data_IF_335313658061
#
_entry.id   IF_335313658061
#
_cell.length_a   1.000
_cell.length_b   1.000
_cell.length_c   1.000
_cell.angle_alpha   90.00
_cell.angle_beta   90.00
_cell.angle_gamma   90.00
#
_symmetry.space_group_name_H-M   'P 1'
#
loop_
_entity.id
_entity.type
_entity.pdbx_description
1 polymer ?
#
# COMPACT_ATOMS: atom_id res chain seq x y z
N UNK A 1 -12.15 -6.55 -9.51
CA UNK A 1 -13.44 -5.97 -10.33
C UNK A 1 -14.34 -6.67 -9.66
N UNK A 2 -14.80 -8.50 -9.32
CA UNK A 2 -15.46 -9.20 -9.46
C UNK A 2 -16.60 -8.57 -8.01
N UNK A 3 -16.19 -8.16 -7.04
CA UNK A 3 -16.22 -8.25 -5.88
C UNK A 3 -17.67 -6.40 -6.36
N UNK A 4 -16.89 -5.56 -6.95
CA UNK A 4 -17.72 -4.59 -7.25
C UNK A 4 -18.63 -4.76 -8.51
N UNK A 5 -18.77 -5.80 -9.04
CA UNK A 5 -19.54 -5.94 -10.38
C UNK A 5 -21.21 -7.10 -8.87
N UNK A 6 -20.30 -7.73 -8.59
CA UNK A 6 -21.52 -8.64 -7.45
C UNK A 6 -22.43 -7.87 -6.52
N UNK A 7 -21.83 -6.61 -5.95
CA UNK A 7 -22.24 -6.46 -4.74
C UNK A 7 -22.74 -4.65 -5.03
N UNK A 8 -22.65 -4.41 -6.18
CA UNK A 8 -23.02 -2.92 -6.73
C UNK A 8 -22.69 -1.66 -6.50
N UNK A 9 -21.80 -1.95 -5.13
CA UNK A 9 -21.20 -0.28 -4.89
C UNK A 9 -20.12 -1.16 -3.67
N UNK A 10 -19.02 -0.60 -3.60
CA UNK A 10 -17.97 -0.71 -2.79
C UNK A 10 -18.41 0.78 -1.72
N UNK A 11 -18.34 0.49 -0.15
CA UNK A 11 -18.63 1.88 0.48
C UNK A 11 -17.08 3.01 0.39
N UNK A 12 -17.27 4.29 0.70
CA UNK A 12 -16.05 4.51 0.57
C UNK A 12 -15.22 4.19 1.82
N UNK A 13 -15.14 3.68 3.09
CA UNK A 13 -14.54 3.27 3.83
C UNK A 13 -13.52 2.12 3.36
N UNK A 14 -14.93 1.11 2.91
CA UNK A 14 -13.51 0.10 1.97
C UNK A 14 -12.85 0.47 0.82
N UNK A 15 -13.16 1.27 0.43
CA UNK A 15 -12.36 1.83 -0.72
C UNK A 15 -11.01 2.68 -0.68
N UNK A 16 -11.36 3.11 0.83
CA UNK A 16 -10.14 3.91 1.81
C UNK A 16 -9.16 2.72 1.92
N UNK A 17 -10.16 1.94 2.75
CA UNK A 17 -8.68 0.58 3.43
C UNK A 17 -7.74 0.00 2.31
N UNK A 18 -8.63 -0.52 0.65
CA UNK A 18 -7.57 -1.25 -0.48
C UNK A 18 -6.65 -0.12 -1.24
N UNK A 19 -7.04 1.55 -0.96
CA UNK A 19 -6.28 2.08 -1.56
C UNK A 19 -5.23 2.43 -0.33
N UNK A 20 -5.42 1.91 0.87
CA UNK A 20 -4.00 2.55 1.71
C UNK A 20 -3.59 1.15 0.87
N UNK A 21 -3.79 -0.03 1.28
CA UNK A 21 -3.28 -1.46 1.23
C UNK A 21 -2.27 -1.20 -0.28
N UNK A 22 -3.20 -0.84 -1.40
CA UNK A 22 -2.17 -0.57 -2.87
C UNK A 22 -1.20 0.56 -3.08
N UNK A 23 -1.68 1.65 -1.56
CA UNK A 23 -0.47 2.55 -2.20
C UNK A 23 0.91 2.06 -0.86
N UNK A 24 0.25 1.46 0.07
CA UNK A 24 1.30 0.49 1.43
C UNK A 24 2.32 -0.02 0.06
N UNK A 25 1.73 -1.06 -1.01
CA UNK A 25 2.71 -1.88 -1.55
C UNK A 25 3.88 -1.12 -3.14
N UNK A 26 2.84 -0.14 -3.33
CA UNK A 26 3.43 0.85 -4.18
C UNK A 26 4.34 1.47 -3.64
N UNK A 27 4.55 1.35 -2.42
CA UNK A 27 5.63 2.50 -1.78
C UNK A 27 7.07 1.75 -1.14
N UNK A 28 6.63 0.26 -1.01
CA UNK A 28 7.18 -0.43 -0.77
C UNK A 28 8.46 -0.62 -1.91
N UNK A 29 8.05 -0.67 -3.33
CA UNK A 29 8.39 -1.18 -4.29
C UNK A 29 9.42 -0.14 -5.06
N UNK A 30 8.47 1.24 -4.52
CA UNK A 30 9.25 2.74 -4.88
C UNK A 30 10.34 3.02 -4.27
N UNK A 31 10.22 2.55 -3.06
CA UNK A 31 11.88 2.80 -2.18
C UNK A 31 12.37 1.69 -2.52
N UNK A 32 12.23 0.58 -3.32
CA UNK A 32 13.59 -0.14 -3.94
C UNK A 32 13.54 0.20 -5.54
N UNK A 33 13.17 1.51 -5.49
CA UNK A 33 13.21 1.57 -7.32
C UNK A 33 12.32 0.43 -8.44
N UNK A 34 11.32 0.10 -7.83
CA UNK A 34 10.43 -0.41 -9.28
C UNK A 34 9.27 0.31 -9.46
N UNK A 35 8.58 0.31 -10.36
CA UNK A 35 7.56 1.09 -10.70
C UNK A 35 6.69 0.28 -11.08
N UNK A 36 5.28 0.04 -10.64
CA UNK A 36 4.66 -1.11 -11.29
C UNK A 36 4.15 -0.85 -12.49
N UNK A 37 3.47 0.48 -12.98
CA UNK A 37 3.25 0.73 -14.81
C UNK A 37 2.17 0.11 -15.14
N UNK A 38 1.47 -0.78 -14.55
CA UNK A 38 0.13 -1.45 -14.89
C UNK A 38 -1.03 -1.47 -13.89
N UNK A 39 -1.32 -0.28 -12.60
CA UNK A 39 -1.72 -0.75 -11.68
C UNK A 39 -3.40 -0.22 -12.01
N UNK A 40 -4.46 -1.03 -12.08
CA UNK A 40 -5.48 -1.16 -12.31
C UNK A 40 -6.72 -2.36 -11.30
N UNK A 41 -7.72 -2.29 -11.47
CA UNK A 41 -8.61 -2.98 -10.30
C UNK A 41 -8.55 -4.74 -10.27
N UNK A 42 -7.94 -5.18 -12.09
CA UNK A 42 -7.66 -6.22 -12.05
C UNK A 42 -6.37 -6.76 -11.50
N UNK A 43 -5.43 -6.07 -11.19
CA UNK A 43 -4.33 -6.43 -10.36
C UNK A 43 -4.20 -6.44 -8.80
N UNK A 44 -5.57 -5.73 -8.51
CA UNK A 44 -5.42 -5.58 -7.10
C UNK A 44 -6.48 -6.92 -6.75
N UNK A 45 -5.75 -7.73 -6.07
CA UNK A 45 -6.50 -9.24 -5.71
C UNK A 45 -6.82 -9.36 -4.19
N UNK A 46 -7.82 -9.94 -4.00
CA UNK A 46 -7.95 -10.16 -2.37
C UNK A 46 -7.75 -11.36 -1.92
N UNK A 47 -7.66 -11.59 -0.83
CA UNK A 47 -7.00 -13.23 -0.47
C UNK A 47 -7.78 -14.09 -0.15
N UNK A 48 -9.17 -13.54 -0.03
CA UNK A 48 -10.10 -14.14 0.26
C UNK A 48 -11.49 -14.09 -0.35
N UNK A 49 -12.28 -14.76 -0.48
CA UNK A 49 -13.39 -14.58 -0.82
C UNK A 49 -14.67 -14.55 0.18
N UNK A 50 -13.84 -13.92 1.75
CA UNK A 50 -14.62 -13.51 2.48
C UNK A 50 -14.94 -11.65 2.44
N UNK A 51 -16.20 -11.85 2.50
CA UNK A 51 -16.66 -10.22 1.88
C UNK A 51 -15.99 -9.45 3.27
N UNK A 52 -16.29 -9.72 4.25
CA UNK A 52 -15.64 -8.95 5.85
C UNK A 52 -14.47 -8.82 5.60
N UNK A 53 -13.62 -9.55 4.68
CA UNK A 53 -12.06 -9.23 4.93
C UNK A 53 -11.59 -8.23 3.50
N UNK A 54 -11.05 -7.31 3.95
CA UNK A 54 -10.90 -6.75 2.50
C UNK A 54 -9.12 -6.88 2.70
N UNK A 55 -8.61 -7.72 2.58
CA UNK A 55 -6.95 -7.79 2.67
C UNK A 55 -6.86 -8.35 1.07
N UNK A 56 -6.13 -7.25 0.88
CA UNK A 56 -5.90 -7.29 -0.48
C UNK A 56 -4.01 -7.86 -1.39
N UNK A 57 -3.73 -8.07 -2.35
CA UNK A 57 -2.63 -7.65 -2.96
C UNK A 57 -2.83 -7.45 -4.13
N UNK A 58 -1.35 -6.71 -4.46
CA UNK A 58 -0.90 -5.69 -5.32
C UNK A 58 0.19 -7.20 -6.17
N UNK A 59 -0.89 -7.76 -7.22
CA UNK A 59 0.17 -8.87 -8.22
C UNK A 59 0.15 -8.09 -9.73
N UNK A 60 0.90 -9.12 -10.57
CA UNK A 60 1.45 -8.86 -12.01
C UNK A 60 2.03 -7.86 -12.16
N UNK A 61 3.31 -7.88 -11.83
CA UNK A 61 4.95 -6.98 -11.95
C UNK A 61 5.16 -7.13 -12.98
N UNK A 62 4.52 -7.87 -14.04
CA UNK A 62 5.13 -8.58 -15.31
C UNK A 62 5.32 -7.22 -15.63
N UNK A 63 5.03 -5.65 -16.22
CA UNK A 63 5.24 -4.71 -16.61
C UNK A 63 6.74 -3.77 -15.59
N UNK A 64 6.45 -4.67 -14.70
CA UNK A 64 7.39 -4.18 -13.59
C UNK A 64 9.25 -3.36 -13.90
N UNK A 65 9.43 -2.35 -13.71
CA UNK A 65 10.75 -1.87 -14.27
C UNK A 65 11.31 -1.33 -13.24
N UNK A 66 12.46 -1.84 -13.23
CA UNK A 66 13.63 -1.12 -11.92
C UNK A 66 14.16 0.72 -12.36
N UNK A 67 13.54 1.48 -12.16
CA UNK A 67 14.30 2.96 -12.22
C UNK A 67 15.37 3.03 -11.47
N UNK A 68 16.11 2.46 -10.72
CA UNK A 68 17.42 2.67 -10.19
C UNK A 68 18.83 3.20 -11.04
N UNK A 69 18.22 2.24 -12.05
CA UNK A 69 19.82 2.68 -12.79
C UNK A 69 19.49 3.20 -14.21
N UNK A 70 17.76 3.30 -15.06
CA UNK A 70 17.66 3.56 -16.28
C UNK A 70 16.50 4.47 -16.00
N UNK A 71 16.14 4.83 -16.67
CA UNK A 71 14.88 6.09 -17.13
C UNK A 71 13.74 5.92 -18.18
N UNK A 72 12.63 5.19 -17.59
CA UNK A 72 11.52 4.28 -18.66
C UNK A 72 11.00 5.43 -19.77
N UNK A 73 10.62 4.79 -21.04
CA UNK A 73 10.41 5.45 -22.00
C UNK A 73 9.55 4.43 -22.80
N UNK A 74 8.91 3.11 -22.52
CA UNK A 74 8.06 2.51 -22.99
C UNK A 74 6.37 2.75 -23.20
N UNK A 75 5.67 2.73 -23.72
CA UNK A 75 4.29 3.05 -23.60
C UNK A 75 3.64 1.86 -23.44
N UNK A 76 3.74 0.96 -22.17
CA UNK A 76 2.86 -0.10 -21.21
C UNK A 76 1.62 0.89 -20.45
N UNK A 77 0.90 -0.58 -20.25
CA UNK A 77 -0.39 -0.73 -19.24
C UNK A 77 -1.87 -0.55 -19.74
N UNK A 78 -2.40 -0.71 -19.28
CA UNK A 78 -3.98 -0.16 -19.91
C UNK A 78 -4.34 1.00 -20.05
N UNK A 79 -4.81 1.68 -21.40
CA UNK A 79 -5.27 2.96 -21.86
C UNK A 79 -6.03 3.49 -21.03
N UNK A 80 -6.93 3.45 -20.01
CA UNK A 80 -8.16 3.71 -19.31
C UNK A 80 -7.11 4.09 -18.04
N UNK A 81 -6.15 3.82 -17.50
CA UNK A 81 -5.44 3.60 -16.40
C UNK A 81 -4.12 4.51 -16.57
N UNK A 82 -3.69 4.83 -17.71
CA UNK A 82 -2.24 5.13 -17.73
C UNK A 82 -2.09 6.91 -17.85
N UNK A 83 -1.17 7.15 -17.25
CA UNK A 83 -0.60 8.81 -17.21
C UNK A 83 -0.13 9.08 -18.30
N UNK A 84 -0.71 10.45 -18.54
CA UNK A 84 -0.45 11.00 -20.14
C UNK A 84 0.63 10.87 -20.31
N UNK A 85 1.52 11.16 -19.30
CA UNK A 85 3.26 11.31 -19.71
C UNK A 85 3.64 9.46 -20.64
N UNK A 86 2.86 8.56 -20.10
CA UNK A 86 3.32 7.86 -20.21
C UNK A 86 2.46 6.70 -22.08
N UNK A 87 1.58 7.92 -22.37
CA UNK A 87 0.50 7.54 -23.40
C UNK A 87 1.33 8.05 -24.53
N UNK A 88 1.88 9.67 -23.88
CA UNK A 88 2.17 10.26 -24.55
C UNK A 88 3.50 9.80 -25.75
N UNK A 89 4.46 8.47 -24.88
CA UNK A 89 5.99 8.38 -24.52
C UNK A 89 6.77 9.39 -25.07
N UNK A 90 6.66 10.47 -24.58
CA UNK A 90 7.37 11.90 -24.73
C UNK A 90 8.67 11.92 -24.18
N UNK A 91 8.54 11.17 -22.93
CA UNK A 91 10.12 11.47 -21.98
C UNK A 91 9.77 9.92 -21.05
N UNK A 92 11.27 10.24 -20.51
CA UNK A 92 11.53 9.18 -19.48
C UNK A 92 10.42 9.52 -18.37
N UNK A 93 9.73 8.53 -17.70
CA UNK A 93 9.09 8.51 -16.80
C UNK A 93 9.41 7.63 -15.21
N UNK A 94 9.03 8.36 -13.67
CA UNK A 94 9.67 8.12 -12.83
C UNK A 94 8.34 7.30 -12.40
N UNK A 95 8.36 6.70 -11.23
CA UNK A 95 7.11 5.56 -10.37
C UNK A 95 6.20 6.94 -10.03
N UNK A 96 5.89 8.01 -10.66
CA UNK A 96 4.63 8.78 -10.59
C UNK A 96 3.64 8.54 -11.62
N UNK A 97 4.23 7.78 -12.49
CA UNK A 97 2.69 7.38 -13.01
C UNK A 97 1.98 6.15 -12.38
N UNK A 98 2.40 5.69 -11.60
CA UNK A 98 1.46 4.91 -10.49
C UNK A 98 0.57 5.83 -9.90
N UNK A 99 1.33 6.49 -9.62
CA UNK A 99 -0.23 7.64 -8.78
C UNK A 99 -1.18 8.06 -9.35
N UNK A 100 -0.83 8.41 -10.65
CA UNK A 100 -2.08 8.67 -11.49
C UNK A 100 -2.72 7.40 -11.60
N UNK A 101 -2.68 6.32 -11.63
CA UNK A 101 -3.00 5.01 -12.00
C UNK A 101 -3.50 4.80 -10.85
N UNK A 102 -3.09 4.71 -9.38
CA UNK A 102 -4.09 5.00 -8.73
C UNK A 102 -5.10 5.63 -7.93
N UNK A 103 -4.97 7.02 -8.64
CA UNK A 103 -5.88 8.16 -8.90
C UNK A 103 -7.02 7.20 -9.79
N UNK A 104 -6.54 7.07 -10.51
CA UNK A 104 -8.09 6.43 -11.69
C UNK A 104 -8.86 5.26 -10.98
N UNK A 105 -7.88 4.10 -10.64
CA UNK A 105 -8.88 3.11 -9.63
C UNK A 105 -9.60 4.17 -8.46
N UNK A 106 -9.00 4.61 -7.78
CA UNK A 106 -9.80 5.42 -6.82
C UNK A 106 -11.25 5.51 -7.19
N UNK A 107 -11.12 6.50 -8.07
CA UNK A 107 -11.83 7.25 -8.72
C UNK A 107 -13.23 6.52 -9.57
N UNK A 108 -12.70 5.12 -10.22
CA UNK A 108 -13.57 3.86 -10.79
C UNK A 108 -14.28 3.36 -9.17
N UNK A 109 -13.39 3.15 -8.23
CA UNK A 109 -13.66 2.09 -7.45
C UNK A 109 -15.37 2.82 -6.55
N UNK A 110 -14.73 4.32 -6.36
CA UNK A 110 -15.61 5.15 -5.43
C UNK A 110 -17.20 5.28 -6.48
N UNK A 111 -17.26 5.76 -7.92
CA UNK A 111 -18.28 5.93 -8.98
C UNK A 111 -18.68 4.98 -10.13
N UNK A 112 -17.93 3.89 -9.91
CA UNK A 112 -18.01 2.88 -11.02
C UNK A 112 -17.67 3.17 -12.64
N UNK A 113 -17.18 4.60 -13.08
CA UNK A 113 -16.89 4.42 -14.30
C UNK A 113 -15.32 5.66 -14.27
N UNK A 114 -14.72 5.53 -15.43
CA UNK A 114 -13.38 6.18 -15.81
C UNK A 114 -13.56 7.81 -15.54
N UNK A 115 -12.27 8.42 -15.03
CA UNK A 115 -12.45 9.96 -15.21
C UNK A 115 -12.38 10.50 -16.50
N UNK A 116 -11.34 9.52 -17.13
CA UNK A 116 -11.52 10.14 -18.77
C UNK A 116 -12.50 9.08 -20.15
N UNK A 117 -12.96 9.78 -20.60
CA UNK A 117 -13.81 8.71 -21.83
C UNK A 117 -13.64 9.54 -23.33
N UNK A 118 -13.69 8.71 -24.17
CA UNK A 118 -14.00 9.35 -25.27
C UNK A 118 -12.75 8.69 -25.95
N UNK A 119 -12.32 9.10 -27.28
CA UNK A 119 -11.59 8.76 -28.19
C UNK A 119 -9.61 8.83 -27.31
N UNK A 120 -8.85 7.71 -28.04
CA UNK A 120 -7.26 8.78 -27.63
C UNK A 120 -7.14 10.30 -27.62
N UNK A 121 -7.95 10.95 -28.65
CA UNK A 121 -6.94 12.28 -28.27
C UNK A 121 -7.96 12.99 -27.40
N UNK A 122 -9.42 13.03 -27.64
CA UNK A 122 -9.92 13.07 -26.26
C UNK A 122 -9.71 12.92 -25.14
N UNK A 123 -9.29 11.80 -24.26
CA UNK A 123 -9.14 11.27 -23.26
C UNK A 123 -7.87 12.52 -22.85
N UNK A 124 -6.55 12.32 -23.65
CA UNK A 124 -5.46 12.96 -23.32
C UNK A 124 -5.38 14.46 -22.77
N UNK A 125 -6.38 14.84 -23.89
CA UNK A 125 -6.95 16.22 -23.59
C UNK A 125 -7.57 17.09 -22.59
N UNK A 126 -8.61 15.63 -21.74
CA UNK A 126 -9.00 15.96 -20.55
C UNK A 126 -8.26 15.98 -19.27
N UNK A 127 -6.87 14.73 -19.75
CA UNK A 127 -5.94 14.53 -18.83
C UNK A 127 -5.52 15.32 -18.71
N UNK A 128 -5.00 16.43 -19.17
CA UNK A 128 -3.95 17.04 -19.48
C UNK A 128 -4.32 18.59 -19.34
N UNK A 129 -6.06 18.55 -19.31
CA UNK A 129 -6.55 20.18 -18.63
C UNK A 129 -6.91 19.41 -17.22
N UNK A 130 -6.80 18.81 -16.43
CA UNK A 130 -7.23 17.98 -15.54
C UNK A 130 -8.72 18.02 -15.37
N UNK A 131 -9.33 17.74 -16.48
CA UNK A 131 -10.78 17.78 -16.35
C UNK A 131 -11.53 16.67 -16.19
N UNK A 132 -12.19 16.27 -14.88
CA UNK A 132 -13.22 15.05 -15.09
C UNK A 132 -14.23 15.46 -14.20
N UNK A 133 -15.21 15.21 -13.92
CA UNK A 133 -16.47 15.63 -12.94
C UNK A 133 -16.41 14.70 -12.01
N UNK A 134 -17.00 15.27 -10.84
CA UNK A 134 -17.32 14.80 -9.29
C UNK A 134 -18.17 15.58 -8.73
N UNK A 135 -19.27 15.98 -9.95
CA UNK A 135 -20.66 16.27 -9.00
C UNK A 135 -21.63 16.28 -9.49
N UNK A 136 -22.23 14.76 -10.41
CA UNK A 136 -23.42 14.04 -10.38
C UNK A 136 -23.84 13.28 -9.02
N UNK A 137 -25.40 12.59 -8.94
CA UNK A 137 -25.35 12.68 -7.42
C UNK A 137 -24.43 11.34 -6.72
N UNK A 138 -23.47 10.51 -7.34
CA UNK A 138 -23.29 9.49 -7.00
C UNK A 138 -21.51 10.15 -6.08
N UNK A 139 -21.41 11.46 -6.63
CA UNK A 139 -20.53 12.49 -6.07
C UNK A 139 -21.04 12.94 -4.84
N UNK A 140 -21.92 13.43 -4.50
CA UNK A 140 -22.79 14.58 -4.31
C UNK A 140 -22.35 13.19 -2.47
N UNK A 141 -22.43 12.32 -2.79
CA UNK A 141 -22.70 11.29 -1.25
C UNK A 141 -20.66 10.78 -0.72
N UNK A 142 -19.90 11.01 -1.57
CA UNK A 142 -18.88 10.82 -1.55
C UNK A 142 -17.63 12.66 -0.78
N UNK A 143 -17.11 11.46 -0.11
CA UNK A 143 -16.67 13.02 1.15
C UNK A 143 -16.26 14.16 0.38
N UNK A 144 -15.59 15.45 0.57
CA UNK A 144 -14.83 16.14 0.24
C UNK A 144 -13.17 15.23 0.12
N UNK A 145 -13.09 14.55 1.07
CA UNK A 145 -11.39 14.33 1.49
C UNK A 145 -11.10 13.03 0.39
N UNK A 146 -12.31 12.30 -0.33
CA UNK A 146 -11.96 11.43 -1.30
C UNK A 146 -11.63 12.57 -2.34
N UNK A 147 -12.43 13.37 -2.85
CA UNK A 147 -11.76 13.93 -3.57
C UNK A 147 -11.13 14.97 -3.70
N UNK A 148 -10.49 15.28 -2.62
CA UNK A 148 -9.01 16.25 -2.19
C UNK A 148 -7.84 14.98 -2.66
N UNK A 149 -7.84 14.02 -2.35
CA UNK A 149 -6.97 12.62 -2.49
C UNK A 149 -6.61 12.33 -4.27
N UNK A 150 -7.79 12.78 -4.78
CA UNK A 150 -8.10 11.93 -5.73
C UNK A 150 -7.92 13.35 -6.88
N UNK A 151 -7.89 14.39 -6.59
CA UNK A 151 -7.29 15.51 -7.50
C UNK A 151 -5.47 15.96 -7.01
N UNK A 152 -5.21 15.31 -6.23
CA UNK A 152 -3.61 15.24 -5.66
C UNK A 152 -3.47 13.95 -6.99
N UNK A 153 -3.62 13.45 -6.43
CA UNK A 153 -3.06 11.89 -7.46
C UNK A 153 -3.48 12.43 -9.10
N UNK A 154 -4.67 12.92 -9.35
CA UNK A 154 -4.60 13.18 -10.50
C UNK A 154 -4.25 14.24 -11.48
N UNK A 155 -2.99 14.70 -10.92
CA UNK A 155 -1.99 15.96 -11.20
C UNK A 155 -1.75 15.37 -12.82
N UNK A 156 -1.54 16.07 -14.35
CA UNK A 156 -1.14 16.34 -15.48
C UNK A 156 0.28 15.91 -15.40
N UNK A 157 0.94 17.40 -14.91
CA UNK A 157 2.11 17.67 -14.17
C UNK A 157 2.88 16.42 -13.27
N UNK A 158 3.54 15.40 -13.58
CA UNK A 158 4.25 14.31 -12.20
C UNK A 158 4.64 14.80 -11.67
N UNK A 159 5.49 15.86 -11.36
CA UNK A 159 6.11 16.64 -10.46
C UNK A 159 4.54 17.13 -9.43
N UNK A 160 3.53 17.68 -9.71
CA UNK A 160 2.98 18.33 -8.89
C UNK A 160 1.86 16.94 -8.46
N UNK A 161 1.58 15.86 -8.68
CA UNK A 161 1.12 14.35 -7.98
C UNK A 161 1.82 14.19 -6.53
N UNK A 162 0.50 14.35 -6.06
CA UNK A 162 0.93 13.80 -4.46
C UNK A 162 1.64 12.59 -4.61
N UNK A 163 2.79 12.94 -3.26
CA UNK A 163 3.60 11.69 -2.89
C UNK A 163 2.74 10.87 -2.50
N UNK A 164 3.60 9.65 -2.57
CA UNK A 164 2.82 8.48 -1.65
C UNK A 164 3.13 8.63 -0.13
N UNK A 165 4.40 9.00 0.44
CA UNK A 165 3.87 9.65 2.23
C UNK A 165 3.05 10.40 2.38
N UNK A 166 2.27 11.76 1.19
CA UNK A 166 1.24 12.17 1.46
C UNK A 166 0.33 11.52 1.20
N UNK A 167 -0.03 10.48 0.58
CA UNK A 167 -1.15 9.45 0.03
C UNK A 167 -1.89 8.88 0.87
N UNK A 168 -0.32 8.16 1.70
CA UNK A 168 -0.50 7.38 3.22
C UNK A 168 -1.06 7.93 4.37
N UNK A 169 -0.41 9.33 4.67
CA UNK A 169 -0.75 10.40 5.86
C UNK A 169 -1.78 10.65 5.58
N UNK A 170 -2.49 10.99 4.26
CA UNK A 170 -4.42 11.60 3.97
C UNK A 170 -5.34 11.29 4.62
N UNK A 171 -5.94 12.63 5.27
CA UNK A 171 -7.29 12.06 5.95
C UNK A 171 -8.15 11.34 5.71
N UNK A 172 -8.45 11.31 4.75
CA UNK A 172 -9.58 10.23 3.99
C UNK A 172 -8.94 8.96 4.24
N UNK A 173 -7.37 8.51 4.08
CA UNK A 173 -7.22 6.65 4.63
C UNK A 173 -6.51 6.54 6.12
N UNK A 174 -6.83 7.68 6.86
CA UNK A 174 -6.77 8.09 8.18
C UNK A 174 -8.09 7.41 8.91
N UNK A 175 -9.03 7.22 8.44
CA UNK A 175 -10.37 6.58 9.14
C UNK A 175 -10.60 5.15 9.45
N UNK A 176 -9.68 4.40 8.94
CA UNK A 176 -9.50 2.98 9.01
C UNK A 176 -9.15 2.58 10.05
N UNK A 177 -8.49 3.13 11.19
CA UNK A 177 -7.85 2.28 11.91
C UNK A 177 -9.05 1.65 13.72
N UNK A 178 -9.47 0.64 13.19
CA UNK A 178 -9.61 -0.35 14.06
C UNK A 178 -8.82 -0.19 15.59
N UNK A 179 -9.44 -0.64 16.69
CA UNK A 179 -8.89 -0.11 17.93
C UNK A 179 -7.98 -2.09 17.62
N UNK A 180 -6.54 -1.98 17.91
CA UNK A 180 -5.94 -2.47 18.26
C UNK A 180 -6.26 -3.77 19.44
N UNK A 181 -6.32 -4.93 19.11
CA UNK A 181 -6.07 -5.73 20.66
C UNK A 181 -5.12 -6.09 21.42
N UNK A 182 -4.88 -5.24 22.51
CA UNK A 182 -3.57 -5.33 23.24
C UNK A 182 -3.12 -6.44 23.49
N UNK A 183 -4.03 -6.99 24.30
CA UNK A 183 -3.35 -8.42 24.29
C UNK A 183 -3.10 -9.65 23.35
N UNK A 184 -3.05 -9.47 21.60
CA UNK A 184 -3.00 -10.08 20.70
C UNK A 184 -1.83 -9.70 20.71
N UNK A 185 -1.37 -8.32 20.42
CA UNK A 185 -0.13 -7.35 19.86
C UNK A 185 0.75 -7.96 21.26
N UNK A 186 0.38 -8.10 22.63
CA UNK A 186 1.63 -8.48 23.58
C UNK A 186 2.19 -9.89 23.38
N UNK A 187 1.32 -10.32 22.76
CA UNK A 187 1.55 -12.19 22.38
C UNK A 187 2.03 -12.32 21.30
N UNK A 188 2.55 -10.98 20.25
CA UNK A 188 3.27 -11.24 19.40
C UNK A 188 4.80 -10.52 19.45
N UNK A 189 4.14 -9.37 20.16
CA UNK A 189 5.72 -9.25 20.50
C UNK A 189 6.54 -9.75 21.55
N UNK A 190 6.03 -10.43 22.29
CA UNK A 190 6.29 -11.69 23.46
C UNK A 190 7.28 -12.57 22.51
N UNK A 191 6.49 -13.23 21.85
CA UNK A 191 7.19 -14.06 21.07
C UNK A 191 8.55 -13.98 19.62
N UNK A 192 8.43 -12.46 19.52
CA UNK A 192 9.21 -11.75 18.82
C UNK A 192 10.35 -12.15 19.75
N UNK A 193 10.16 -11.27 20.81
CA UNK A 193 11.08 -11.47 21.73
C UNK A 193 11.71 -12.88 22.36
N UNK A 194 11.06 -13.66 22.43
CA UNK A 194 11.45 -15.15 22.85
C UNK A 194 12.63 -15.41 21.34
N UNK A 195 12.04 -15.40 20.24
CA UNK A 195 12.32 -15.73 19.08
C UNK A 195 13.86 -15.32 19.35
N UNK A 196 14.13 -13.62 19.08
CA UNK A 196 15.27 -13.45 19.39
C UNK A 196 16.35 -13.90 20.38
N UNK A 197 15.95 -14.66 21.23
CA UNK A 197 17.10 -15.13 22.13
C UNK A 197 17.24 -16.84 21.12
N UNK A 198 17.26 -17.06 20.31
CA UNK A 198 17.29 -18.48 19.97
C UNK A 198 18.58 -18.13 18.78
N UNK A 199 19.17 -19.48 18.26
CA UNK A 199 20.67 -19.36 17.74
C UNK A 199 19.84 -18.94 16.16
N UNK A 200 20.88 -18.36 15.07
CA UNK A 200 20.78 -17.52 13.96
C UNK A 200 20.31 -18.90 12.83
N UNK A 201 20.76 -19.94 13.21
CA UNK A 201 20.52 -21.02 12.24
C UNK A 201 19.12 -21.26 12.54
N UNK A 202 18.06 -21.59 14.19
CA UNK A 202 16.77 -22.14 14.09
C UNK A 202 16.21 -20.36 13.69
N UNK A 203 16.68 -19.02 14.00
CA UNK A 203 15.50 -18.23 13.74
C UNK A 203 15.56 -17.90 11.74
N UNK A 204 16.61 -18.40 11.30
CA UNK A 204 16.30 -18.85 9.62
C UNK A 204 15.84 -19.72 9.22
N UNK A 205 15.68 -21.00 10.03
CA UNK A 205 14.62 -22.13 9.56
C UNK A 205 13.10 -21.51 9.97
N UNK A 206 12.72 -20.69 11.28
CA UNK A 206 11.77 -20.73 11.64
C UNK A 206 10.91 -19.67 10.87
N UNK A 207 11.69 -18.66 10.08
CA UNK A 207 11.55 -17.78 9.25
C UNK A 207 11.12 -18.49 7.90
N UNK A 208 11.74 -19.24 7.26
CA UNK A 208 11.73 -20.22 5.99
C UNK A 208 10.36 -21.26 6.11
N UNK A 209 9.79 -21.71 7.20
CA UNK A 209 9.11 -22.25 7.33
C UNK A 209 7.58 -21.05 7.42
N UNK A 210 7.73 -20.59 8.08
CA UNK A 210 7.05 -18.85 8.06
C UNK A 210 6.16 -18.72 6.59
N UNK A 211 7.26 -18.55 5.89
CA UNK A 211 7.37 -18.13 4.64
C UNK A 211 6.56 -19.19 3.84
N UNK A 212 6.25 -20.02 4.30
CA UNK A 212 5.21 -21.69 3.69
C UNK A 212 3.80 -21.83 4.86
N UNK A 213 3.71 -20.68 5.76
CA UNK A 213 2.63 -21.25 6.78
C UNK A 213 1.30 -20.51 5.68
N UNK A 214 0.13 -20.75 5.79
CA UNK A 214 -0.90 -20.41 5.55
C UNK A 214 -1.19 -19.19 6.24
N UNK A 215 -1.92 -18.20 4.86
CA UNK A 215 -2.26 -16.68 5.58
C UNK A 215 -3.21 -16.50 6.48
N UNK A 216 -3.70 -17.32 7.01
CA UNK A 216 -4.93 -17.72 8.03
C UNK A 216 -4.30 -17.65 9.64
N UNK A 217 -2.86 -18.29 9.80
CA UNK A 217 -2.34 -18.14 11.04
C UNK A 217 -1.72 -17.00 10.77
N UNK A 218 -1.62 -16.21 10.13
CA UNK A 218 -0.27 -15.24 10.24
C UNK A 218 -1.53 -13.23 10.59
N UNK A 219 -2.44 -13.55 10.38
CA UNK A 219 -3.74 -12.23 9.77
C UNK A 219 -3.25 -11.79 11.08
N UNK A 220 -2.81 -12.09 12.82
CA UNK A 220 -3.18 -11.34 13.73
C UNK A 220 -1.43 -11.05 13.77
N UNK A 221 -0.46 -11.28 13.63
CA UNK A 221 0.87 -11.07 13.04
C UNK A 221 0.88 -10.01 12.10
N UNK A 222 0.72 -10.43 10.57
CA UNK A 222 0.39 -9.12 9.83
C UNK A 222 -0.18 -7.93 10.36
N UNK A 223 -1.42 -8.08 11.51
CA UNK A 223 -2.06 -6.61 11.87
C UNK A 223 -1.40 -6.16 12.56
N UNK A 224 -0.35 -6.86 13.68
CA UNK A 224 0.44 -6.06 14.64
C UNK A 224 1.73 -5.30 13.57
N UNK A 225 2.08 -6.13 12.74
CA UNK A 225 2.79 -5.63 12.00
C UNK A 225 2.62 -4.09 11.03
N UNK A 226 0.95 -4.00 10.50
CA UNK A 226 0.74 -2.86 9.73
C UNK A 226 0.28 -2.24 11.31
N UNK A 227 0.01 -2.38 12.56
CA UNK A 227 -0.27 -0.96 12.95
C UNK A 227 1.36 -0.12 13.58
N UNK A 228 2.25 -1.39 13.42
CA UNK A 228 3.90 -0.83 13.67
C UNK A 228 4.09 -0.09 12.65
N UNK A 229 3.70 -0.22 11.42
CA UNK A 229 4.34 0.37 10.61
C UNK A 229 3.85 1.48 10.38
N UNK A 230 4.25 2.49 10.85
CA UNK A 230 3.31 3.88 10.83
C UNK A 230 2.78 4.97 9.81
N UNK A 231 4.68 4.58 9.21
CA UNK A 231 4.46 5.33 7.68
C UNK A 231 3.93 4.66 6.52
N UNK A 232 4.02 3.25 6.80
CA UNK A 232 3.12 2.41 5.63
C UNK A 232 4.05 1.97 4.87
N UNK A 233 5.50 1.86 5.07
CA UNK A 233 6.35 1.29 3.57
C UNK A 233 6.49 -0.01 3.74
N UNK A 234 6.58 -0.63 4.43
CA UNK A 234 5.99 -2.75 4.49
C UNK A 234 7.51 -2.65 5.30
N UNK A 235 8.44 -2.46 5.92
CA UNK A 235 9.38 -2.17 6.33
C UNK A 235 9.33 -1.77 8.25
N UNK A 236 10.00 -2.62 9.10
CA UNK A 236 9.83 -1.87 10.28
C UNK A 236 11.02 -1.26 10.58
N UNK A 237 11.26 0.20 10.93
CA UNK A 237 12.53 0.68 11.75
C UNK A 237 12.67 0.33 12.79
N UNK A 238 13.92 0.25 13.48
CA UNK A 238 13.85 0.94 14.95
C UNK A 238 13.08 1.21 15.77
N UNK A 239 12.94 2.97 15.31
CA UNK A 239 11.96 3.47 15.58
C UNK A 239 10.75 2.99 15.82
N UNK A 240 9.96 2.67 14.81
CA UNK A 240 8.80 1.90 14.97
C UNK A 240 8.32 0.97 16.35
N UNK A 241 9.23 -0.40 15.68
CA UNK A 241 9.43 -1.32 16.65
C UNK A 241 10.04 -0.77 18.33
N UNK A 242 10.17 0.01 18.80
CA UNK A 242 9.96 0.92 20.28
C UNK A 242 9.39 1.23 20.05
N UNK A 243 8.42 2.06 19.15
CA UNK A 243 7.22 2.73 19.43
C UNK A 243 6.10 1.71 19.60
N UNK A 244 6.06 0.62 19.39
CA UNK A 244 5.51 -0.32 19.31
C UNK A 244 5.78 -1.37 20.54
N UNK A 245 6.83 -1.65 21.02
CA UNK A 245 7.13 -2.06 22.59
C UNK A 245 6.23 -0.94 23.40
N UNK A 246 6.95 0.26 23.70
CA UNK A 246 6.57 0.92 24.39
C UNK A 246 4.73 1.06 24.51
N UNK A 247 4.31 1.49 23.71
CA UNK A 247 2.42 1.25 23.06
C UNK A 247 2.15 -0.14 24.34
N UNK A 248 2.68 -1.61 23.81
CA UNK A 248 2.23 -1.89 24.49
C UNK A 248 2.20 -2.69 26.05
N UNK A 249 3.88 -2.37 26.05
CA UNK A 249 4.60 -2.70 27.65
C UNK A 249 4.80 -1.52 28.59
N UNK A 250 4.45 -0.07 27.93
CA UNK A 250 4.79 0.82 28.81
C UNK A 250 6.63 1.17 28.65
N UNK A 251 7.01 2.65 28.98
CA UNK A 251 8.07 3.84 29.06
C UNK A 251 8.80 2.71 29.68
N UNK A 252 8.49 1.84 30.78
CA UNK A 252 9.57 1.74 31.73
C UNK A 252 9.42 -0.06 32.16
N UNK A 253 9.37 -0.46 30.94
CA UNK A 253 9.27 -2.28 30.66
C UNK A 253 10.45 -2.62 30.32
N UNK A 254 10.46 -3.56 30.86
CA UNK A 254 11.67 -4.52 30.74
C UNK A 254 11.99 -5.15 29.24
N UNK A 255 10.90 -4.79 28.87
CA UNK A 255 10.83 -5.61 27.07
C UNK A 255 11.58 -4.77 26.07
N UNK A 256 11.11 -3.06 27.05
CA UNK A 256 11.75 -1.86 25.67
C UNK A 256 13.33 -1.78 26.08
N UNK A 257 13.23 -2.26 27.03
CA UNK A 257 15.21 -2.05 27.50
C UNK A 257 16.10 -2.75 26.73
N UNK A 258 15.59 -4.18 26.11
CA UNK A 258 16.47 -5.13 25.28
C UNK A 258 15.57 -4.95 23.93
N UNK A 259 14.86 -3.91 23.28
CA UNK A 259 14.41 -3.95 22.48
C UNK A 259 15.42 -3.93 20.65
N UNK A 260 16.23 -2.88 21.10
CA UNK A 260 17.32 -2.70 20.71
C UNK A 260 18.15 -4.33 20.08
N UNK A 261 18.60 -4.96 20.87
CA UNK A 261 19.01 -6.18 20.71
C UNK A 261 18.36 -7.47 19.78
N UNK A 262 17.32 -7.31 20.40
CA UNK A 262 15.38 -7.83 20.06
C UNK A 262 16.02 -8.03 18.52
N UNK A 263 15.59 -5.91 17.91
CA UNK A 263 16.18 -6.07 16.81
C UNK A 263 16.96 -6.18 15.60
N UNK A 264 18.02 -6.25 16.30
CA UNK A 264 19.38 -6.82 15.74
C UNK A 264 19.65 -8.00 15.69
N UNK A 265 19.11 -8.73 16.20
CA UNK A 265 19.16 -10.26 16.14
C UNK A 265 17.76 -10.88 14.69
N UNK A 266 16.87 -9.94 14.76
CA UNK A 266 15.69 -10.41 13.72
C UNK A 266 16.51 -9.85 12.59
N UNK A 267 16.84 -8.91 12.09
CA UNK A 267 17.29 -8.18 11.41
C UNK A 267 18.41 -9.07 10.30
N UNK A 268 17.87 -10.08 9.80
CA UNK A 268 19.17 -11.34 9.49
C UNK A 268 19.32 -10.86 8.05
N UNK A 269 19.49 -9.60 7.43
CA UNK A 269 20.06 -9.55 5.97
C UNK A 269 20.84 -8.52 6.81
N UNK A 270 20.78 -7.56 7.74
CA UNK A 270 21.30 -6.65 8.00
C UNK A 270 21.12 -5.04 7.25
N UNK A 271 19.84 -4.81 7.10
CA UNK A 271 19.43 -3.64 6.17
C UNK A 271 19.05 -3.38 6.98
N UNK A 272 19.20 -3.23 8.50
CA UNK A 272 18.93 -1.81 9.43
C UNK A 272 17.12 -2.04 9.18
N UNK A 273 16.49 -2.67 8.71
CA UNK A 273 14.91 -2.55 8.53
C UNK A 273 14.75 -3.94 8.71
N UNK A 274 13.46 -4.58 9.64
CA UNK A 274 12.45 -5.63 9.58
C UNK A 274 11.28 -6.18 8.30
N UNK A 275 11.60 -6.89 7.62
CA UNK A 275 10.74 -6.53 6.30
C UNK A 275 9.99 -7.65 7.45
N UNK A 276 8.13 -7.80 6.90
CA UNK A 276 7.38 -9.05 7.16
C UNK A 276 7.69 -10.40 7.08
N UNK A 277 8.50 -11.18 6.70
CA UNK A 277 9.05 -12.30 7.04
C UNK A 277 9.65 -12.04 7.93
N UNK A 278 11.08 -11.12 7.93
CA UNK A 278 11.77 -10.99 9.58
C UNK A 278 10.70 -10.68 10.75
N UNK A 279 9.58 -10.51 10.48
CA UNK A 279 8.95 -9.89 11.62
C UNK A 279 7.63 -11.30 12.46
N UNK A 280 8.23 -12.15 11.36
CA UNK A 280 6.89 -13.77 11.08
C UNK A 280 7.94 -14.51 11.97
#
# INVERSE_FOLDING_TARGET
FDRIMEHGSICEATTADIVKQAASALKYAHNRGIAHRDMKPENICFCTNDIGNNHIKVIDWGLGFYFGQARMSSAVGSLTYAAPEVLEARDVYTSACDMWSLGVVTYVMLCGKPPFWGNYAEQLKKMKAESYPMKDSTWQQISPQAKILIRGLLKADPKKRLPLDNVLNHDWLRITQGQMDTQMASQVLQNMRNFSNTSQFFSICVASVARQLDHRSLRDVYRVFCEMDTNGDGVLELSEVRNGFERIFGKDSEQLKDVEEVFARLDLDASGTLDYTEFC
#
